data_IF_600314020831
#
_entry.id   IF_600314020831
#
_cell.length_a   1.000
_cell.length_b   1.000
_cell.length_c   1.000
_cell.angle_alpha   90.00
_cell.angle_beta   90.00
_cell.angle_gamma   90.00
#
_symmetry.space_group_name_H-M   'P 1'
#
loop_
_entity.id
_entity.type
_entity.pdbx_description
1 polymer ?
#
# COMPACT_ATOMS: atom_id res chain seq x y z
N UNK A 1 -6.38 -8.00 -21.27
CA UNK A 1 -5.41 -8.67 -21.02
C UNK A 1 -4.19 -9.70 -21.74
N UNK A 2 -4.98 -10.10 -23.07
CA UNK A 2 -4.10 -11.45 -24.12
C UNK A 2 -3.28 -9.95 -24.97
N UNK A 3 -3.74 -8.55 -24.93
CA UNK A 3 -2.50 -7.75 -25.31
C UNK A 3 -1.61 -7.45 -24.73
N UNK A 4 -1.78 -7.17 -23.72
CA UNK A 4 -0.14 -7.13 -22.67
C UNK A 4 0.19 -8.68 -22.34
N UNK A 5 -0.45 -9.41 -22.13
CA UNK A 5 0.53 -10.49 -22.78
C UNK A 5 1.12 -11.00 -23.91
N UNK A 6 0.82 -10.52 -24.88
CA UNK A 6 1.77 -10.40 -25.77
C UNK A 6 2.69 -9.67 -26.09
N UNK A 7 2.80 -8.46 -25.62
CA UNK A 7 3.73 -7.52 -25.36
C UNK A 7 4.57 -7.86 -24.43
N UNK A 8 3.94 -8.42 -22.77
CA UNK A 8 5.16 -9.61 -21.97
C UNK A 8 6.13 -10.11 -23.24
N UNK A 9 5.01 -11.19 -24.10
CA UNK A 9 6.13 -12.94 -24.29
C UNK A 9 6.86 -11.78 -25.64
N UNK A 10 6.70 -10.55 -26.40
CA UNK A 10 7.61 -9.79 -27.38
C UNK A 10 8.49 -9.62 -26.78
N UNK A 11 8.66 -8.74 -25.60
CA UNK A 11 9.56 -7.61 -24.68
C UNK A 11 9.61 -8.12 -22.93
N UNK A 12 10.37 -9.02 -22.95
CA UNK A 12 10.25 -9.70 -21.46
C UNK A 12 10.97 -8.84 -20.85
N UNK A 13 11.89 -8.16 -21.18
CA UNK A 13 12.71 -7.32 -20.37
C UNK A 13 12.84 -6.20 -20.19
N UNK A 14 11.86 -5.43 -20.69
CA UNK A 14 11.25 -4.24 -20.64
C UNK A 14 10.04 -4.23 -20.45
N UNK A 15 8.62 -5.29 -20.68
CA UNK A 15 7.20 -4.70 -20.18
C UNK A 15 7.11 -5.58 -19.36
N UNK A 16 6.87 -5.01 -17.74
CA UNK A 16 6.28 -5.72 -16.74
C UNK A 16 4.72 -5.50 -16.33
N UNK A 17 4.20 -6.53 -16.90
CA UNK A 17 2.63 -6.10 -17.01
C UNK A 17 2.10 -6.57 -15.20
N UNK A 18 1.35 -6.12 -14.53
CA UNK A 18 0.59 -6.22 -13.17
C UNK A 18 -0.75 -6.72 -13.40
N UNK A 19 -1.31 -8.00 -13.23
CA UNK A 19 -2.69 -7.69 -12.60
C UNK A 19 -3.76 -6.75 -12.19
N UNK A 20 -4.51 -6.48 -12.85
CA UNK A 20 -5.52 -5.15 -11.80
C UNK A 20 -6.73 -6.39 -11.20
N UNK A 21 -6.34 -6.03 -9.80
CA UNK A 21 -7.16 -6.63 -8.75
C UNK A 21 -8.54 -5.74 -8.28
N UNK A 22 -9.46 -6.54 -8.32
CA UNK A 22 -11.01 -5.63 -7.85
C UNK A 22 -11.44 -6.75 -7.05
N UNK A 23 -11.72 -6.61 -5.46
CA UNK A 23 -12.42 -7.79 -4.66
C UNK A 23 -13.99 -7.39 -5.27
N UNK A 24 -14.59 -6.56 -5.83
CA UNK A 24 -16.01 -7.17 -6.60
C UNK A 24 -15.81 -7.78 -7.61
N UNK A 25 -14.73 -7.87 -8.21
CA UNK A 25 -14.93 -8.87 -9.31
C UNK A 25 -14.86 -10.36 -8.71
N UNK A 26 -13.78 -10.65 -7.86
CA UNK A 26 -14.02 -11.75 -7.13
C UNK A 26 -15.36 -12.31 -6.65
N UNK A 27 -15.96 -11.34 -6.25
CA UNK A 27 -16.95 -11.64 -6.00
C UNK A 27 -18.04 -12.03 -7.11
N UNK A 28 -18.39 -10.97 -8.12
CA UNK A 28 -19.37 -11.37 -8.91
C UNK A 28 -19.03 -12.60 -10.07
N UNK A 29 -17.46 -12.88 -10.21
CA UNK A 29 -16.91 -13.72 -11.46
C UNK A 29 -16.48 -14.83 -10.58
N UNK A 30 -16.58 -16.14 -10.24
CA UNK A 30 -15.57 -17.11 -9.43
C UNK A 30 -14.70 -17.57 -10.92
N UNK A 31 -15.04 -17.48 -11.47
CA UNK A 31 -13.53 -17.91 -12.70
C UNK A 31 -12.56 -16.58 -12.43
N UNK A 32 -13.00 -15.27 -11.83
CA UNK A 32 -11.58 -14.60 -12.04
C UNK A 32 -10.55 -14.92 -10.87
N UNK A 33 -10.90 -15.53 -9.87
CA UNK A 33 -10.05 -16.13 -8.66
C UNK A 33 -10.63 -17.47 -8.20
N UNK A 34 -9.96 -17.93 -8.79
CA UNK A 34 -10.51 -20.12 -8.04
C UNK A 34 -8.94 -20.21 -7.17
N UNK A 35 -9.27 -21.04 -5.79
CA UNK A 35 -8.21 -21.77 -4.99
C UNK A 35 -8.56 -22.75 -4.43
N UNK A 36 -7.63 -23.89 -3.57
CA UNK A 36 -8.23 -24.20 -2.65
C UNK A 36 -6.69 -23.75 -1.66
N UNK A 37 -7.19 -24.20 0.00
CA UNK A 37 -5.93 -23.58 0.66
C UNK A 37 -6.16 -24.96 1.47
N UNK A 38 -4.34 -24.74 1.46
CA UNK A 38 -3.40 -25.82 2.72
C UNK A 38 -3.41 -25.00 3.81
N UNK A 39 -4.63 -25.20 4.77
CA UNK A 39 -4.50 -24.63 6.01
C UNK A 39 -3.15 -24.95 7.27
N UNK A 40 -3.30 -25.91 6.92
CA UNK A 40 -1.46 -26.45 7.77
C UNK A 40 -0.83 -25.93 7.40
N UNK A 41 -0.42 -25.44 6.20
CA UNK A 41 0.72 -24.86 5.71
C UNK A 41 0.77 -23.22 5.38
N UNK A 42 -0.53 -22.76 5.78
CA UNK A 42 -1.34 -21.77 5.44
C UNK A 42 -1.02 -21.17 3.84
N UNK A 43 -0.97 -22.18 2.96
CA UNK A 43 -0.32 -21.69 1.42
C UNK A 43 -1.88 -21.35 0.67
N UNK A 44 -1.96 -21.02 -0.49
CA UNK A 44 -2.94 -20.72 -0.83
C UNK A 44 -2.52 -21.61 -2.78
N UNK A 45 -2.72 -22.59 -3.44
CA UNK A 45 -2.89 -23.15 -4.42
C UNK A 45 -4.23 -22.45 -5.41
N UNK A 46 -3.33 -21.72 -6.41
CA UNK A 46 -4.31 -21.05 -7.33
C UNK A 46 -5.12 -22.94 -8.48
N UNK A 47 -6.14 -22.34 -8.71
CA UNK A 47 -7.07 -23.43 -9.89
C UNK A 47 -7.46 -22.59 -10.82
N UNK A 48 -7.71 -23.44 -12.13
CA UNK A 48 -7.74 -22.43 -13.46
C UNK A 48 -8.69 -21.58 -12.84
N UNK A 49 -8.67 -20.33 -13.61
CA UNK A 49 -8.59 -18.84 -13.72
C UNK A 49 -8.02 -18.08 -14.13
N UNK A 50 -8.80 -16.97 -14.03
CA UNK A 50 -8.28 -15.62 -14.49
C UNK A 50 -6.91 -15.29 -14.03
N UNK A 51 -6.81 -15.28 -12.65
CA UNK A 51 -5.30 -14.71 -12.16
C UNK A 51 -3.79 -15.81 -12.12
N UNK A 52 -4.58 -16.73 -12.07
CA UNK A 52 -3.67 -17.84 -12.45
C UNK A 52 -3.19 -18.04 -13.78
N UNK A 53 -3.97 -18.02 -14.82
CA UNK A 53 -3.72 -17.59 -16.26
C UNK A 53 -2.40 -16.57 -16.18
N UNK A 54 -2.74 -15.13 -15.82
CA UNK A 54 -2.17 -14.45 -15.80
C UNK A 54 -0.82 -14.28 -15.21
N UNK A 55 -0.86 -14.35 -13.83
CA UNK A 55 0.47 -14.60 -12.98
C UNK A 55 1.00 -15.76 -13.41
N UNK A 56 0.54 -17.27 -13.26
CA UNK A 56 1.41 -18.45 -13.74
C UNK A 56 2.05 -18.85 -15.05
N UNK A 57 1.02 -18.57 -16.00
CA UNK A 57 1.10 -19.07 -17.37
C UNK A 57 1.83 -17.70 -18.35
N UNK A 58 1.35 -16.52 -17.90
CA UNK A 58 1.73 -15.17 -18.76
C UNK A 58 2.84 -14.47 -18.26
N UNK A 59 3.67 -15.27 -17.05
CA UNK A 59 4.11 -15.00 -16.00
C UNK A 59 4.31 -13.12 -16.10
N UNK A 60 3.02 -12.48 -15.54
CA UNK A 60 2.74 -11.28 -14.97
C UNK A 60 3.38 -11.19 -13.57
N UNK A 61 3.93 -9.72 -13.65
CA UNK A 61 5.37 -9.30 -12.86
C UNK A 61 4.38 -9.38 -11.19
N UNK A 62 3.29 -9.11 -11.02
CA UNK A 62 2.22 -8.68 -10.22
C UNK A 62 0.82 -8.64 -10.19
N UNK A 63 0.22 -7.39 -8.87
CA UNK A 63 -1.04 -7.16 -8.62
C UNK A 63 -0.77 -5.71 -8.91
N UNK A 64 -1.99 -5.08 -9.23
CA UNK A 64 -2.37 -3.91 -9.18
C UNK A 64 -3.44 -3.38 -8.80
N UNK A 65 -3.55 -2.68 -8.11
CA UNK A 65 -4.52 -2.59 -7.04
C UNK A 65 -5.44 -0.89 -7.03
N UNK A 66 -6.65 -0.30 -7.05
CA UNK A 66 -6.78 1.19 -7.08
C UNK A 66 -7.81 1.10 -5.72
N UNK A 67 -7.43 1.70 -4.46
CA UNK A 67 -8.35 1.56 -3.51
C UNK A 67 -9.34 2.27 -3.21
N UNK A 68 -8.74 3.35 -4.14
CA UNK A 68 -9.38 4.53 -4.59
C UNK A 68 -11.21 4.55 -5.41
N UNK A 69 -11.49 3.30 -5.67
CA UNK A 69 -12.45 2.63 -6.07
C UNK A 69 -13.45 2.25 -5.22
N UNK A 70 -13.25 2.46 -4.05
CA UNK A 70 -14.44 2.32 -2.79
C UNK A 70 -13.97 0.74 -2.11
N UNK A 71 -12.93 0.42 -2.08
CA UNK A 71 -12.40 -0.75 -1.14
C UNK A 71 -11.29 -0.24 -0.43
N UNK A 72 -10.86 -1.21 0.95
CA UNK A 72 -10.24 -1.17 1.37
C UNK A 72 -8.73 -1.90 0.89
N UNK A 73 -7.59 -1.86 1.32
CA UNK A 73 -6.67 -2.85 1.27
C UNK A 73 -6.48 -4.33 1.16
N UNK A 74 -6.98 -4.12 2.54
CA UNK A 74 -7.69 -5.43 3.30
C UNK A 74 -8.81 -5.53 3.80
N UNK A 75 -9.76 -5.73 2.30
CA UNK A 75 -10.84 -6.35 2.50
C UNK A 75 -10.61 -7.77 2.48
N UNK A 76 -11.15 -8.58 2.88
CA UNK A 76 -10.80 -9.96 3.02
C UNK A 76 -11.22 -10.68 1.78
N UNK A 77 -11.84 -10.28 0.66
CA UNK A 77 -11.62 -10.55 -0.56
C UNK A 77 -10.13 -10.89 -1.55
N UNK A 78 -9.77 -10.05 -0.32
CA UNK A 78 -7.98 -9.56 -1.50
C UNK A 78 -7.12 -10.53 -0.33
N UNK A 79 -7.08 -10.89 0.82
CA UNK A 79 -6.44 -11.46 1.79
C UNK A 79 -5.60 -13.12 1.27
N UNK A 80 -6.34 -13.83 0.65
CA UNK A 80 -6.12 -15.14 -0.33
C UNK A 80 -5.05 -14.89 -1.13
N UNK A 81 -5.21 -13.96 -1.48
CA UNK A 81 -4.75 -13.18 -2.89
C UNK A 81 -3.03 -12.54 -2.23
N UNK A 82 -3.30 -11.98 -1.48
CA UNK A 82 -2.07 -11.05 -0.33
C UNK A 82 -0.97 -12.23 0.36
N UNK A 83 -1.82 -13.28 0.59
CA UNK A 83 -1.14 -14.68 0.82
C UNK A 83 -0.10 -15.37 0.08
N UNK A 84 -0.77 -15.80 -0.87
CA UNK A 84 -0.43 -15.82 -2.48
C UNK A 84 0.98 -14.94 -2.48
N UNK A 85 0.54 -13.52 -2.94
CA UNK A 85 1.50 -13.08 -3.20
C UNK A 85 2.74 -13.44 -2.21
N UNK A 86 2.77 -12.75 -0.93
CA UNK A 86 3.63 -13.05 -0.22
C UNK A 86 4.18 -14.28 0.14
N UNK A 87 3.79 -15.53 -0.21
CA UNK A 87 4.69 -16.72 -0.19
C UNK A 87 5.38 -16.88 -1.78
N UNK A 88 5.17 -16.07 -2.53
CA UNK A 88 5.74 -16.34 -4.33
C UNK A 88 6.80 -14.52 -4.21
N UNK A 89 6.74 -13.86 -3.15
CA UNK A 89 7.22 -12.92 -3.13
C UNK A 89 6.82 -11.31 -4.83
N UNK A 90 5.33 -12.08 -4.62
CA UNK A 90 4.81 -11.25 -6.06
C UNK A 90 4.73 -9.72 -5.59
N UNK A 91 5.20 -8.58 -6.59
CA UNK A 91 4.98 -7.45 -6.15
C UNK A 91 3.51 -6.95 -5.99
N UNK A 92 3.01 -5.80 -5.45
CA UNK A 92 1.51 -5.61 -5.51
C UNK A 92 1.70 -3.86 -5.54
N UNK A 93 1.34 -3.28 -6.17
CA UNK A 93 1.30 -1.62 -7.03
C UNK A 93 -0.16 -1.14 -7.03
N UNK A 94 -0.16 -0.22 -5.52
CA UNK A 94 -1.40 0.36 -5.21
C UNK A 94 -1.60 1.77 -5.33
N UNK A 95 -2.19 2.77 -4.72
CA UNK A 95 -2.30 4.09 -5.34
C UNK A 95 -2.49 4.76 -3.36
N UNK A 96 -1.98 5.38 -3.13
CA UNK A 96 -1.53 5.63 -1.66
C UNK A 96 -1.58 7.62 -2.14
N UNK A 97 -2.73 7.85 -2.59
CA UNK A 97 -2.81 9.54 -2.85
C UNK A 97 -4.08 10.25 -1.89
N UNK A 98 -4.26 11.19 -1.93
CA UNK A 98 -5.01 12.06 -2.23
C UNK A 98 -5.50 12.67 -3.05
N UNK A 99 -6.24 12.01 -4.20
CA UNK A 99 -6.22 12.36 -5.55
C UNK A 99 -7.69 12.47 -6.27
N UNK A 100 -7.58 13.19 -7.34
CA UNK A 100 -8.73 13.71 -7.89
C UNK A 100 -10.03 13.09 -8.31
N UNK A 101 -10.21 11.97 -7.32
CA UNK A 101 -11.14 10.77 -8.01
C UNK A 101 -12.38 10.77 -6.62
N UNK A 102 -13.16 11.49 -7.58
CA UNK A 102 -14.76 11.30 -6.64
C UNK A 102 -15.33 10.60 -6.14
N UNK A 103 -15.86 10.46 -5.04
CA UNK A 103 -17.20 9.57 -5.08
C UNK A 103 -18.69 10.03 -5.87
N UNK A 104 -19.28 9.39 -6.66
CA UNK A 104 -20.58 9.81 -7.18
C UNK A 104 -21.71 8.77 -6.70
N UNK A 105 -22.68 9.20 -5.74
CA UNK A 105 -23.54 8.75 -5.19
C UNK A 105 -24.44 8.62 -3.86
N UNK A 106 -25.23 7.89 -3.13
CA UNK A 106 -25.44 7.84 -2.07
C UNK A 106 -24.98 7.21 -1.27
N UNK A 107 -24.05 7.55 0.18
CA UNK A 107 -23.33 7.13 1.41
C UNK A 107 -24.24 6.24 2.06
N UNK A 108 -23.88 5.06 2.64
CA UNK A 108 -23.81 4.35 3.41
C UNK A 108 -23.60 4.80 5.05
N UNK A 109 -24.58 5.07 5.80
CA UNK A 109 -24.26 5.67 7.10
C UNK A 109 -23.11 4.53 7.67
N UNK A 110 -22.72 3.28 7.87
CA UNK A 110 -21.76 2.99 7.95
C UNK A 110 -20.34 2.81 7.43
N UNK A 111 -20.21 3.51 6.59
CA UNK A 111 -19.17 3.90 5.94
C UNK A 111 -18.28 5.31 6.50
N UNK A 112 -18.97 6.10 7.32
CA UNK A 112 -18.23 6.98 7.91
C UNK A 112 -17.26 6.36 9.40
N UNK A 113 -17.18 5.23 8.90
CA UNK A 113 -16.40 4.39 10.05
C UNK A 113 -15.54 3.40 9.86
N UNK A 114 -13.65 3.73 10.35
CA UNK A 114 -13.04 2.78 9.94
C UNK A 114 -13.62 1.42 10.15
N UNK A 115 -13.28 -0.21 9.38
CA UNK A 115 -13.29 -1.10 9.77
C UNK A 115 -13.04 -1.67 11.03
N UNK A 116 -11.49 -1.55 11.37
CA UNK A 116 -10.48 -1.97 12.13
C UNK A 116 -10.17 -0.79 13.59
N UNK A 117 -9.99 0.24 12.81
CA UNK A 117 -9.17 1.25 14.15
C UNK A 117 -10.51 1.63 15.12
N UNK A 118 -10.64 1.90 16.47
CA UNK A 118 -11.39 2.80 17.41
C UNK A 118 -10.92 3.63 17.30
N UNK A 119 -11.57 4.81 18.27
CA UNK A 119 -11.38 6.04 19.07
C UNK A 119 -12.20 6.05 20.16
N UNK A 120 -11.72 6.65 21.18
CA UNK A 120 -11.64 7.02 22.78
C UNK A 120 -13.48 7.66 22.82
N UNK A 121 -14.51 7.03 23.52
CA UNK A 121 -15.61 7.81 23.49
C UNK A 121 -15.78 8.57 24.75
N UNK A 122 -16.05 9.81 24.03
CA UNK A 122 -16.46 11.28 25.46
C UNK A 122 -15.05 11.30 26.06
N UNK A 123 -14.89 11.66 27.41
CA UNK A 123 -13.84 11.81 28.30
C UNK A 123 -13.52 10.93 28.90
N UNK A 124 -14.19 9.98 28.97
CA UNK A 124 -13.49 8.71 30.05
C UNK A 124 -12.91 7.86 28.62
N UNK A 125 -11.31 7.40 29.35
CA UNK A 125 -10.50 6.23 28.73
C UNK A 125 -11.08 5.29 28.56
N UNK A 126 -12.21 4.69 28.77
CA UNK A 126 -12.43 3.28 28.96
C UNK A 126 -13.34 2.29 28.15
N UNK A 127 -14.17 3.43 28.00
CA UNK A 127 -15.06 2.96 26.51
C UNK A 127 -14.38 3.40 24.89
N UNK A 128 -14.38 2.29 23.96
CA UNK A 128 -13.82 2.45 22.48
C UNK A 128 -15.07 2.55 21.70
N UNK A 129 -15.45 2.90 20.54
CA UNK A 129 -16.25 3.06 19.38
C UNK A 129 -15.37 3.10 18.04
N UNK A 130 -15.88 2.27 16.87
CA UNK A 130 -14.79 2.89 15.32
C UNK A 130 -14.79 4.07 15.13
N UNK A 131 -13.64 4.56 14.60
CA UNK A 131 -13.23 5.40 14.62
C UNK A 131 -13.82 6.18 13.71
N UNK A 132 -14.39 7.04 13.72
CA UNK A 132 -14.98 8.44 12.90
C UNK A 132 -14.03 8.99 11.81
N UNK A 133 -14.39 8.64 10.74
CA UNK A 133 -13.19 9.27 9.43
C UNK A 133 -14.21 10.41 9.13
N UNK A 134 -12.74 11.27 9.21
CA UNK A 134 -13.19 13.02 8.53
C UNK A 134 -13.54 13.47 7.15
N UNK A 135 -13.48 12.43 6.33
CA UNK A 135 -13.30 12.42 5.23
C UNK A 135 -14.89 12.20 4.84
N UNK A 136 -15.98 13.22 5.21
CA UNK A 136 -17.21 12.49 4.72
C UNK A 136 -17.70 13.36 3.51
N UNK A 137 -16.87 14.48 3.00
CA UNK A 137 -17.58 15.26 1.54
C UNK A 137 -17.15 14.35 0.43
N UNK A 138 -18.13 14.24 -0.18
CA UNK A 138 -18.24 13.26 -2.09
C UNK A 138 -16.73 13.63 -2.75
N UNK A 139 -16.00 14.59 -2.12
CA UNK A 139 -14.85 15.32 -2.77
C UNK A 139 -13.43 14.45 -2.13
N UNK A 140 -13.62 14.12 -0.70
CA UNK A 140 -12.87 13.89 -0.12
C UNK A 140 -12.64 12.01 0.50
N UNK A 141 -14.49 12.02 0.21
CA UNK A 141 -14.23 10.16 0.73
C UNK A 141 -13.24 9.67 -0.09
N UNK A 142 -12.63 9.58 -0.78
CA UNK A 142 -12.10 8.68 -1.33
C UNK A 142 -10.89 8.39 -0.88
N UNK A 143 -10.28 9.11 -0.18
CA UNK A 143 -8.86 9.35 1.07
C UNK A 143 -9.07 8.71 1.97
N UNK A 144 -10.34 8.32 2.73
CA UNK A 144 -10.49 7.05 3.51
C UNK A 144 -10.18 5.86 2.80
N UNK A 145 -9.58 5.14 2.08
CA UNK A 145 -9.35 4.28 0.66
C UNK A 145 -8.31 4.00 0.68
N UNK A 146 -7.43 5.41 0.39
CA UNK A 146 -5.91 5.29 -0.02
C UNK A 146 -5.25 5.87 1.10
N UNK A 147 -5.76 6.26 2.35
CA UNK A 147 -5.01 6.05 3.42
C UNK A 147 -3.86 5.27 3.47
N UNK A 148 -2.83 5.96 3.83
CA UNK A 148 -1.27 4.84 4.02
C UNK A 148 -1.74 3.39 5.16
N UNK A 149 -1.81 4.37 6.37
CA UNK A 149 -2.37 3.61 7.64
C UNK A 149 -3.44 2.41 7.45
N UNK A 150 -3.97 2.15 6.32
CA UNK A 150 -5.08 0.96 6.05
C UNK A 150 -3.48 -0.01 5.35
N UNK A 151 -2.84 -0.19 4.86
CA UNK A 151 -1.62 -1.04 4.70
C UNK A 151 -0.86 -1.49 6.13
N UNK A 152 -1.05 -0.37 6.99
CA UNK A 152 -0.57 -1.16 8.56
C UNK A 152 -1.30 -2.66 9.20
N UNK A 153 -2.74 -2.35 8.44
CA UNK A 153 -3.81 -3.40 8.67
C UNK A 153 -3.28 -4.90 7.84
N UNK A 154 -2.01 -5.04 7.20
CA UNK A 154 -1.88 -5.65 6.37
C UNK A 154 -0.63 -6.16 6.72
N UNK A 155 0.83 -5.45 7.15
CA UNK A 155 2.06 -5.68 7.48
C UNK A 155 2.13 -5.71 8.57
N UNK A 156 1.08 -5.23 10.00
CA UNK A 156 1.49 -5.32 11.07
C UNK A 156 0.87 -6.80 11.92
N UNK A 157 1.37 -7.42 12.28
CA UNK A 157 0.22 -8.83 12.70
C UNK A 157 -0.93 -8.62 13.60
N UNK A 158 -0.48 -8.03 14.71
CA UNK A 158 -1.68 -7.48 15.79
C UNK A 158 -2.49 -6.95 14.86
N UNK A 159 -2.49 -5.74 14.16
CA UNK A 159 -3.65 -5.36 12.86
C UNK A 159 -3.99 -6.37 12.07
N UNK A 160 -3.30 -7.14 11.26
CA UNK A 160 -3.76 -7.84 10.47
C UNK A 160 -4.87 -9.29 11.12
N UNK A 161 -4.78 -9.24 12.63
CA UNK A 161 -5.14 -10.13 13.14
C UNK A 161 -6.58 -9.78 13.43
N UNK A 162 -6.87 -8.39 13.77
CA UNK A 162 -8.17 -7.57 14.02
C UNK A 162 -8.52 -7.95 12.74
N UNK A 163 -8.23 -7.87 11.48
CA UNK A 163 -8.97 -7.66 10.58
C UNK A 163 -9.45 -8.94 9.59
N UNK A 164 -8.89 -10.23 10.41
CA UNK A 164 -9.21 -11.72 10.15
C UNK A 164 -10.58 -11.82 10.85
N UNK A 165 -10.55 -11.50 12.65
CA UNK A 165 -11.08 -11.51 13.19
C UNK A 165 -12.76 -11.07 12.99
N UNK A 166 -12.88 -9.80 12.43
CA UNK A 166 -13.45 -9.20 11.69
C UNK A 166 -14.31 -9.63 10.29
N UNK A 167 -13.68 -10.60 9.63
CA UNK A 167 -13.73 -11.44 8.18
C UNK A 167 -14.67 -11.79 8.68
N UNK A 168 -15.86 -12.39 7.49
CA UNK A 168 -16.63 -13.32 7.66
C UNK A 168 -16.31 -14.58 6.66
N UNK A 169 -15.22 -14.77 6.12
CA UNK A 169 -14.51 -15.44 4.99
C UNK A 169 -14.18 -16.27 5.95
N UNK A 170 -14.23 -17.86 6.17
CA UNK A 170 -13.88 -18.96 7.02
C UNK A 170 -12.64 -19.27 6.38
N UNK A 171 -12.56 -19.05 4.98
CA UNK A 171 -11.31 -19.54 4.74
C UNK A 171 -10.22 -18.87 4.95
N UNK A 172 -10.55 -17.37 4.78
CA UNK A 172 -9.52 -16.29 5.38
C UNK A 172 -9.23 -17.19 7.16
N UNK A 173 -9.88 -17.41 8.02
CA UNK A 173 -9.78 -17.58 9.48
C UNK A 173 -8.95 -18.78 9.20
N UNK A 174 -9.48 -19.81 8.48
CA UNK A 174 -8.64 -20.87 8.18
C UNK A 174 -7.22 -20.64 7.74
N UNK A 175 -7.21 -19.78 7.20
CA UNK A 175 -5.57 -19.55 6.38
C UNK A 175 -4.45 -19.02 7.21
N UNK A 176 -4.68 -17.86 7.67
CA UNK A 176 -4.44 -17.28 8.88
C UNK A 176 -4.37 -17.92 9.90
N UNK A 177 -4.72 -18.95 10.43
CA UNK A 177 -4.87 -19.70 11.88
C UNK A 177 -5.33 -19.19 12.65
N UNK A 178 -6.55 -18.53 12.57
CA UNK A 178 -7.02 -16.98 13.60
C UNK A 178 -7.55 -18.46 14.29
N UNK A 179 -7.53 -18.19 15.78
CA UNK A 179 -7.96 -18.71 16.67
C UNK A 179 -8.84 -17.47 17.54
N UNK A 180 -8.13 -16.73 18.15
CA UNK A 180 -8.97 -15.29 18.68
C UNK A 180 -8.33 -14.35 19.24
N UNK A 181 -8.21 -12.82 19.71
CA UNK A 181 -7.66 -11.47 19.09
C UNK A 181 -6.14 -11.99 20.85
N UNK A 182 -6.60 -12.68 21.33
CA UNK A 182 -4.95 -13.13 22.22
C UNK A 182 -3.91 -14.01 21.78
N UNK A 183 -4.40 -14.63 20.94
CA UNK A 183 -3.31 -15.70 20.31
C UNK A 183 -3.03 -15.19 18.78
N UNK A 184 -1.50 -14.77 18.67
CA UNK A 184 -0.72 -14.65 17.09
C UNK A 184 -1.69 -15.63 16.01
N UNK A 185 -1.46 -15.12 14.53
CA UNK A 185 -2.03 -15.82 13.56
C UNK A 185 -0.92 -16.96 13.59
N UNK A 186 -1.38 -18.06 13.12
CA UNK A 186 -0.87 -18.93 12.63
C UNK A 186 0.70 -18.67 11.54
N UNK A 187 -0.23 -17.70 10.43
CA UNK A 187 0.31 -17.47 9.39
C UNK A 187 0.41 -15.84 9.12
N UNK A 188 1.06 -14.79 8.56
CA UNK A 188 1.14 -13.65 8.60
C UNK A 188 1.52 -13.43 7.17
N UNK A 189 1.46 -12.12 6.82
CA UNK A 189 1.99 -11.78 5.90
C UNK A 189 2.80 -10.53 5.39
N UNK A 190 4.14 -11.30 6.75
CA UNK A 190 4.70 -10.16 6.73
C UNK A 190 6.18 -9.88 5.56
N UNK A 191 6.43 -11.02 4.54
CA UNK A 191 6.73 -11.17 3.34
C UNK A 191 6.14 -10.15 1.88
N UNK A 192 4.70 -9.54 2.51
CA UNK A 192 4.16 -8.87 1.35
C UNK A 192 4.59 -7.91 1.00
N UNK A 193 4.61 -7.82 -0.48
CA UNK A 193 5.92 -6.66 -1.36
C UNK A 193 4.93 -5.84 -1.95
N UNK A 194 4.73 -4.87 -1.45
CA UNK A 194 4.24 -3.59 -1.18
C UNK A 194 4.50 -2.36 -1.75
N UNK A 195 3.90 -1.49 -3.18
CA UNK A 195 4.56 -0.32 -3.71
C UNK A 195 3.14 0.61 -2.96
N UNK A 196 3.75 1.85 -2.28
CA UNK A 196 2.93 3.28 -1.65
C UNK A 196 2.85 3.92 -3.33
N UNK A 197 1.98 3.73 -4.12
CA UNK A 197 1.86 4.58 -5.47
C UNK A 197 1.70 5.90 -4.98
N UNK A 198 2.85 7.06 -5.70
CA UNK A 198 2.59 8.24 -5.22
C UNK A 198 3.33 8.83 -4.04
N UNK A 199 3.83 7.92 -3.05
CA UNK A 199 4.32 8.36 -1.82
C UNK A 199 3.70 9.32 -0.90
N UNK A 200 2.15 9.19 -1.08
CA UNK A 200 1.52 10.01 -0.11
C UNK A 200 0.35 11.50 -0.83
N UNK A 201 1.49 11.68 -1.99
CA UNK A 201 1.00 12.93 -3.03
C UNK A 201 1.78 13.70 -2.68
N UNK A 202 2.20 15.36 -3.27
CA UNK A 202 2.90 16.36 -3.27
C UNK A 202 2.56 17.42 -1.99
N UNK A 203 1.09 17.31 -1.62
CA UNK A 203 0.41 18.29 -0.71
C UNK A 203 1.15 17.31 0.82
N UNK A 204 0.89 16.48 0.70
CA UNK A 204 1.16 15.60 2.21
C UNK A 204 3.14 15.91 2.48
N UNK A 205 3.69 15.87 1.49
CA UNK A 205 5.04 16.50 1.55
C UNK A 205 5.35 18.00 1.94
N UNK A 206 4.35 18.53 1.31
CA UNK A 206 3.97 19.75 1.47
C UNK A 206 3.69 20.05 3.35
N UNK A 207 3.00 19.35 3.47
CA UNK A 207 2.76 19.25 4.77
C UNK A 207 3.55 18.25 5.80
N UNK A 208 4.17 17.48 5.36
CA UNK A 208 5.62 17.46 6.44
C UNK A 208 6.33 18.35 6.67
N UNK A 209 6.69 19.24 5.41
CA UNK A 209 7.39 20.32 5.97
C UNK A 209 6.91 21.52 6.44
N UNK A 210 5.83 21.58 6.45
CA UNK A 210 5.49 23.23 7.42
C UNK A 210 4.81 22.93 8.81
N UNK A 211 5.47 21.28 9.01
CA UNK A 211 4.68 20.83 10.40
C UNK A 211 5.91 20.78 11.16
N UNK A 212 6.61 21.89 11.72
CA UNK A 212 7.45 22.46 12.75
C UNK A 212 7.43 21.82 14.43
N UNK A 213 5.89 21.61 14.67
CA UNK A 213 5.40 21.40 16.18
C UNK A 213 4.37 20.33 16.22
N UNK A 214 4.23 19.37 14.87
CA UNK A 214 3.63 18.37 15.62
C UNK A 214 4.28 17.23 16.21
N UNK A 215 3.67 16.19 16.76
CA UNK A 215 3.96 15.09 17.01
C UNK A 215 5.17 14.11 16.31
N UNK A 216 4.28 14.06 15.28
CA UNK A 216 5.04 13.12 14.36
C UNK A 216 5.98 13.21 13.55
N UNK A 217 6.09 14.06 12.31
CA UNK A 217 7.10 14.40 11.45
C UNK A 217 8.30 14.52 12.27
N UNK A 218 8.49 15.34 13.19
CA UNK A 218 9.95 15.60 13.86
C UNK A 218 10.26 13.49 14.03
N UNK A 219 9.44 12.79 14.45
CA UNK A 219 10.01 11.68 14.34
C UNK A 219 11.01 10.86 13.41
N UNK A 220 10.99 11.25 11.99
CA UNK A 220 11.35 10.82 11.25
C UNK A 220 12.68 11.27 11.13
N UNK A 221 12.97 12.34 11.65
CA UNK A 221 14.55 12.94 12.10
C UNK A 221 14.89 12.76 13.56
N UNK A 222 14.18 12.22 14.74
CA UNK A 222 14.94 12.15 15.84
C UNK A 222 15.12 10.67 15.77
N UNK A 223 14.50 9.89 15.25
CA UNK A 223 14.75 8.47 15.02
C UNK A 223 14.64 7.76 13.56
N UNK A 224 15.81 7.95 12.53
CA UNK A 224 15.70 7.74 11.43
C UNK A 224 16.04 6.31 11.09
N UNK A 225 16.08 5.57 11.49
CA UNK A 225 16.04 3.99 11.42
C UNK A 225 14.62 3.67 11.65
N UNK A 226 12.86 3.95 11.97
CA UNK A 226 11.92 3.90 12.52
C UNK A 226 11.38 4.77 12.27
N UNK A 227 10.79 5.89 12.37
CA UNK A 227 10.67 7.24 12.03
C UNK A 227 9.55 6.81 13.24
N UNK A 228 8.27 7.09 13.04
CA UNK A 228 6.93 7.05 14.03
C UNK A 228 6.85 5.59 14.82
N UNK A 229 6.67 5.50 15.91
CA UNK A 229 5.97 4.39 16.15
C UNK A 229 4.69 3.81 16.43
N UNK A 230 3.92 2.66 15.71
CA UNK A 230 3.06 2.52 15.33
C UNK A 230 2.27 1.76 16.60
N UNK A 231 3.17 0.78 17.64
CA UNK A 231 2.73 0.48 18.86
C UNK A 231 2.87 1.54 19.96
N UNK A 232 1.91 0.68 21.06
CA UNK A 232 2.29 1.56 22.02
C UNK A 232 2.77 0.27 23.09
N UNK A 233 4.20 0.50 23.36
CA UNK A 233 4.73 -0.40 24.15
C UNK A 233 4.99 -1.81 23.45
N UNK A 234 4.83 -1.96 22.34
CA UNK A 234 4.78 -3.15 21.27
C UNK A 234 3.34 -3.39 20.91
N UNK A 235 2.42 -2.83 21.93
CA UNK A 235 0.82 -3.12 21.81
C UNK A 235 0.38 -2.45 20.93
N UNK A 236 -0.41 -3.38 20.06
CA UNK A 236 -1.47 -2.09 19.33
C UNK A 236 -2.36 -1.73 20.09
N UNK A 237 -2.27 -0.36 19.97
CA UNK A 237 -3.20 0.35 20.40
C UNK A 237 -4.37 1.69 19.78
N UNK A 238 -5.58 1.18 19.52
CA UNK A 238 -6.80 1.89 18.79
C UNK A 238 -7.09 3.27 19.50
N UNK A 239 -6.33 3.92 20.60
CA UNK A 239 -5.96 5.17 20.62
C UNK A 239 -5.11 6.01 20.17
N UNK A 240 -3.29 5.32 19.61
CA UNK A 240 -2.76 5.94 18.37
C UNK A 240 -2.56 5.80 17.31
N UNK A 241 -3.83 4.74 16.55
CA UNK A 241 -4.45 4.46 15.43
C UNK A 241 -5.31 5.84 14.96
N UNK A 242 -6.45 6.18 16.15
CA UNK A 242 -6.80 7.25 16.24
C UNK A 242 -6.31 8.59 16.14
N UNK A 243 -5.08 8.95 16.99
CA UNK A 243 -4.44 10.26 16.49
C UNK A 243 -3.52 10.06 15.74
N UNK A 244 -2.42 9.05 14.58
CA UNK A 244 -1.44 9.08 13.84
C UNK A 244 -2.79 9.57 13.03
N UNK A 245 -4.13 8.64 12.50
CA UNK A 245 -4.84 9.04 11.10
C UNK A 245 -5.35 10.30 10.89
N UNK A 246 -5.27 11.14 12.74
CA UNK A 246 -5.36 12.18 12.51
C UNK A 246 -4.75 13.61 12.19
N UNK A 247 -3.60 13.79 12.51
CA UNK A 247 -2.66 13.79 12.94
C UNK A 247 -1.39 13.70 11.98
N UNK A 248 -0.83 12.78 11.71
CA UNK A 248 -0.05 12.47 10.94
C UNK A 248 0.25 12.69 9.25
N UNK A 249 1.31 13.44 8.52
CA UNK A 249 0.69 13.35 7.54
C UNK A 249 1.38 12.13 6.86
N UNK A 250 1.19 11.34 5.94
CA UNK A 250 1.26 10.54 4.99
C UNK A 250 2.64 9.91 4.36
N UNK A 251 3.32 11.26 4.41
CA UNK A 251 5.23 11.34 3.82
C UNK A 251 5.53 10.37 5.14
N UNK A 252 5.08 11.34 6.56
CA UNK A 252 6.09 11.01 8.06
C UNK A 252 5.03 8.66 8.04
N UNK A 253 4.16 8.75 7.69
CA UNK A 253 3.97 7.42 7.73
C UNK A 253 4.17 6.19 7.07
N UNK A 254 4.05 6.80 5.80
CA UNK A 254 4.57 5.99 4.43
C UNK A 254 6.02 5.62 5.08
N UNK A 255 6.98 6.79 4.99
CA UNK A 255 8.47 6.54 5.05
C UNK A 255 8.19 5.40 6.49
N UNK A 256 7.61 5.88 7.39
CA UNK A 256 7.86 4.96 8.90
C UNK A 256 7.45 3.23 8.67
N UNK A 257 6.54 3.05 7.79
CA UNK A 257 6.33 2.17 7.32
C UNK A 257 7.54 0.79 6.44
N UNK A 258 7.61 2.07 5.93
CA UNK A 258 9.34 1.57 5.12
C UNK A 258 10.43 0.99 5.43
N UNK A 259 10.67 1.82 6.96
CA UNK A 259 11.25 1.88 7.57
C UNK A 259 11.50 0.45 8.74
N UNK A 260 9.96 0.05 9.10
CA UNK A 260 9.85 -0.90 9.94
C UNK A 260 9.53 -2.34 9.34
N UNK A 261 9.12 -2.06 7.78
CA UNK A 261 8.81 -3.42 7.34
C UNK A 261 9.33 -3.70 6.07
N UNK A 262 10.63 -4.70 6.18
CA UNK A 262 11.27 -4.69 5.13
C UNK A 262 11.12 -4.75 3.74
N UNK A 263 9.58 -5.19 3.33
CA UNK A 263 9.29 -5.04 1.64
C UNK A 263 8.13 -4.22 1.47
N UNK A 264 8.40 -2.93 1.85
CA UNK A 264 7.11 -1.93 1.33
C UNK A 264 8.22 -1.02 0.61
N UNK A 265 7.59 -0.67 -0.08
CA UNK A 265 8.18 0.79 -1.47
C UNK A 265 7.65 1.19 -1.33
N UNK A 266 7.75 3.28 -2.08
CA UNK A 266 7.03 4.21 -2.44
C UNK A 266 7.30 4.54 -4.08
N UNK A 267 6.67 4.72 -4.92
CA UNK A 267 6.87 5.54 -6.03
C UNK A 267 7.04 6.96 -6.12
N UNK A 268 7.90 7.42 -7.04
CA UNK A 268 7.20 9.24 -7.04
C UNK A 268 6.47 9.19 -8.11
N UNK A 269 5.84 8.47 -8.75
CA UNK A 269 4.83 8.67 -9.85
C UNK A 269 4.00 9.37 -9.50
N UNK A 270 3.38 10.53 -10.59
CA UNK A 270 2.30 11.57 -10.27
C UNK A 270 2.94 13.15 -9.94
N UNK A 271 3.74 12.83 -8.95
CA UNK A 271 4.32 13.92 -8.05
C UNK A 271 5.25 14.57 -8.42
N UNK A 272 5.96 13.64 -9.49
CA UNK A 272 7.66 14.23 -10.14
C UNK A 272 7.47 15.84 -11.09
N UNK A 273 6.15 15.78 -11.01
CA UNK A 273 6.15 16.84 -11.65
C UNK A 273 6.10 18.42 -11.01
N UNK A 274 5.96 18.39 -9.85
CA UNK A 274 6.57 19.06 -8.90
C UNK A 274 7.85 19.16 -8.01
N UNK A 275 8.58 20.18 -8.78
CA UNK A 275 10.08 20.62 -8.21
C UNK A 275 10.16 20.41 -6.54
N UNK A 276 9.34 21.03 -5.81
CA UNK A 276 8.93 21.39 -4.72
C UNK A 276 9.74 19.99 -3.73
N UNK A 277 8.99 18.84 -4.36
CA UNK A 277 9.92 17.61 -3.42
C UNK A 277 10.77 17.13 -3.90
N UNK A 278 11.86 18.23 -4.70
CA UNK A 278 13.24 17.79 -4.41
C UNK A 278 14.01 17.66 -3.62
N UNK A 279 14.14 18.90 -2.35
CA UNK A 279 15.05 18.75 -1.54
C UNK A 279 14.46 17.72 -0.05
N UNK A 280 12.95 17.65 -0.39
CA UNK A 280 12.78 16.34 0.38
C UNK A 280 12.92 14.76 0.05
N UNK A 281 12.96 14.47 -1.11
CA UNK A 281 13.55 13.25 -1.92
C UNK A 281 15.12 13.03 -1.93
N UNK A 282 15.86 14.20 -2.04
CA UNK A 282 17.20 13.71 -1.45
C UNK A 282 17.43 13.82 -0.35
N UNK A 283 16.91 13.98 0.39
CA UNK A 283 17.08 13.67 2.32
C UNK A 283 16.19 12.80 2.33
N UNK A 284 15.46 12.18 1.61
CA UNK A 284 14.94 10.29 2.02
C UNK A 284 16.07 9.75 1.15
N UNK A 285 16.67 9.83 0.32
CA UNK A 285 18.09 9.25 -0.57
C UNK A 285 19.17 9.27 0.30
N UNK A 286 19.20 9.81 1.07
CA UNK A 286 20.45 9.84 2.01
C UNK A 286 19.86 8.96 3.13
N UNK A 287 18.81 8.23 3.82
CA UNK A 287 18.53 7.56 4.74
C UNK A 287 19.29 6.17 4.24
N UNK A 288 19.95 5.02 4.65
CA UNK A 288 20.20 3.71 3.74
C UNK A 288 18.94 3.30 4.03
N UNK A 289 18.11 2.86 4.55
CA UNK A 289 17.12 1.79 4.33
C UNK A 289 15.86 2.80 3.62
N UNK A 290 15.56 3.65 3.79
CA UNK A 290 14.50 4.56 2.33
C UNK A 290 15.08 4.42 0.86
N UNK A 291 16.39 5.00 0.74
CA UNK A 291 16.78 4.92 -0.37
C UNK A 291 16.79 3.58 -1.29
N UNK A 292 17.08 2.30 -0.55
CA UNK A 292 16.54 1.23 -1.49
C UNK A 292 15.09 0.67 -1.62
N UNK A 293 14.24 1.67 -1.17
CA UNK A 293 12.74 1.58 -1.56
C UNK A 293 11.96 2.72 -2.09
N UNK A 294 12.42 3.41 -2.89
CA UNK A 294 12.11 4.70 -3.56
C UNK A 294 12.13 4.54 -4.53
N UNK A 295 10.87 4.28 -5.65
CA UNK A 295 11.30 3.85 -7.26
C UNK A 295 10.73 5.30 -8.11
N UNK A 296 10.91 4.97 -9.47
CA UNK A 296 11.44 6.23 -10.02
C UNK A 296 9.88 5.24 -11.13
N UNK A 297 8.93 6.30 -11.30
CA UNK A 297 7.43 6.34 -11.98
C UNK A 297 7.16 7.03 -12.36
N UNK A 298 6.32 7.50 -13.63
CA UNK A 298 5.63 9.01 -14.32
C UNK A 298 4.21 8.88 -14.12
N UNK A 299 3.69 8.04 -13.99
CA UNK A 299 2.17 7.69 -14.20
C UNK A 299 1.92 8.82 -15.53
N UNK A 300 2.73 7.75 -16.38
CA UNK A 300 2.66 8.49 -17.70
C UNK A 300 1.23 9.37 -18.86
N UNK A 301 0.00 8.68 -18.32
CA UNK A 301 -0.70 9.03 -19.06
C UNK A 301 -1.59 10.34 -18.64
N UNK A 302 -1.78 10.47 -17.10
CA UNK A 302 -2.00 11.07 -16.47
C UNK A 302 -1.33 12.87 -16.58
N UNK A 303 -0.28 12.61 -16.14
CA UNK A 303 0.83 13.39 -15.41
C UNK A 303 1.51 13.83 -17.01
N UNK A 304 0.77 14.02 -18.71
CA UNK A 304 1.01 14.35 -19.03
C UNK A 304 0.31 16.13 -19.57
N UNK A 305 -1.02 15.87 -18.34
CA UNK A 305 -1.44 17.29 -18.29
C UNK A 305 -0.62 18.47 -17.48
N UNK A 306 0.45 18.23 -16.54
CA UNK A 306 1.45 18.94 -16.28
C UNK A 306 2.56 19.34 -17.21
N UNK A 307 3.38 17.80 -17.33
CA UNK A 307 4.21 18.00 -18.25
C UNK A 307 4.63 17.28 -19.42
N UNK A 308 5.89 17.43 -20.11
CA UNK A 308 5.90 16.27 -21.08
C UNK A 308 6.97 15.28 -20.11
N UNK A 309 7.42 13.98 -20.56
CA UNK A 309 8.60 13.06 -20.25
C UNK A 309 9.55 13.35 -19.80
N UNK A 310 9.59 14.35 -21.03
CA UNK A 310 11.10 14.81 -21.44
C UNK A 310 11.38 15.55 -20.53
N UNK A 311 10.43 16.59 -20.62
CA UNK A 311 10.91 17.94 -19.43
C UNK A 311 11.20 16.75 -17.77
N UNK A 312 10.23 16.16 -17.16
CA UNK A 312 10.24 15.54 -16.31
C UNK A 312 11.49 14.64 -15.74
N UNK A 313 11.87 14.22 -17.21
CA UNK A 313 13.30 13.49 -16.78
C UNK A 313 14.36 13.90 -16.82
N UNK A 314 14.53 15.09 -17.69
CA UNK A 314 15.51 16.17 -18.06
C UNK A 314 15.48 16.96 -16.09
N UNK A 315 14.54 17.28 -15.85
CA UNK A 315 14.52 17.99 -14.48
C UNK A 315 15.12 16.82 -13.59
N UNK A 316 14.48 15.75 -13.49
CA UNK A 316 14.48 15.15 -12.65
C UNK A 316 16.14 14.29 -12.71
N UNK A 317 16.72 14.38 -13.80
CA UNK A 317 18.14 14.09 -14.43
C UNK A 317 19.42 15.32 -13.83
N UNK A 318 18.80 16.20 -13.79
CA UNK A 318 18.91 17.42 -12.91
C UNK A 318 19.17 17.60 -12.16
N UNK A 319 18.58 17.36 -11.25
CA UNK A 319 18.17 17.48 -9.52
C UNK A 319 18.62 16.57 -8.65
N UNK A 320 19.13 15.45 -9.37
CA UNK A 320 19.68 14.23 -8.56
C UNK A 320 20.74 13.64 -9.48
N UNK A 321 21.52 13.06 -8.78
CA UNK A 321 23.27 12.78 -9.51
C UNK A 321 22.79 11.50 -9.97
N UNK A 322 23.86 10.93 -10.98
CA UNK A 322 23.68 9.45 -11.69
C UNK A 322 23.44 8.74 -10.88
N UNK A 323 24.14 8.14 -9.69
CA UNK A 323 23.85 7.17 -8.55
C UNK A 323 22.68 7.21 -8.18
N UNK A 324 22.02 8.29 -7.52
CA UNK A 324 20.91 8.11 -6.98
C UNK A 324 19.43 8.28 -8.16
N UNK A 325 19.56 8.64 -9.15
CA UNK A 325 18.44 8.75 -10.40
C UNK A 325 19.13 6.95 -10.78
N UNK A 326 20.03 6.37 -10.53
CA UNK A 326 19.77 5.20 -11.23
C UNK A 326 19.40 3.74 -9.98
N UNK A 327 19.53 4.22 -9.25
CA UNK A 327 19.36 3.66 -7.82
C UNK A 327 17.71 3.33 -8.05
N UNK A 328 17.15 4.35 -7.65
CA UNK A 328 15.45 5.00 -8.21
C UNK A 328 15.06 4.02 -9.74
N UNK A 329 15.81 4.64 -10.50
CA UNK A 329 15.13 4.18 -11.90
C UNK A 329 15.50 2.96 -12.70
N UNK A 330 16.48 1.69 -11.67
CA UNK A 330 17.06 1.19 -12.27
C UNK A 330 17.54 -0.23 -10.87
N UNK A 331 18.18 0.00 -9.90
CA UNK A 331 18.73 -1.00 -8.94
C UNK A 331 17.27 -1.57 -8.62
N UNK A 332 16.60 -0.64 -7.37
CA UNK A 332 15.21 -0.79 -6.72
C UNK A 332 13.91 -0.75 -6.86
N UNK A 333 13.51 -0.67 -8.78
CA UNK A 333 12.25 -1.59 -9.46
C UNK A 333 12.87 -2.85 -9.93
N UNK A 334 14.69 -3.02 -10.37
CA UNK A 334 14.70 -4.76 -10.56
C UNK A 334 14.43 -5.27 -9.31
N UNK A 335 14.71 -5.07 -8.06
CA UNK A 335 14.29 -5.63 -6.91
C UNK A 335 12.96 -5.36 -6.14
N UNK A 336 12.28 -4.86 -6.57
CA UNK A 336 10.41 -4.68 -6.35
C UNK A 336 10.00 -5.85 -6.83
N UNK A 337 10.65 -5.95 -8.09
CA UNK A 337 10.20 -6.94 -9.39
C UNK A 337 10.71 -8.13 -9.21
N UNK A 338 11.61 -8.40 -8.33
CA UNK A 338 12.32 -9.80 -8.38
C UNK A 338 11.26 -10.55 -7.83
N UNK A 339 10.65 -11.98 -8.07
CA UNK A 339 9.88 -12.73 -7.81
C UNK A 339 9.69 -14.05 -8.15
N UNK A 340 8.77 -14.96 -7.67
CA UNK A 340 8.86 -16.31 -8.54
C UNK A 340 8.78 -16.34 -9.71
N UNK A 341 8.45 -15.42 -10.25
CA UNK A 341 7.97 -15.67 -11.67
C UNK A 341 8.93 -14.48 -12.60
N UNK A 342 9.99 -13.69 -11.80
CA UNK A 342 10.97 -12.78 -12.26
C UNK A 342 11.89 -12.70 -10.99
N UNK A 343 13.38 -14.55 -10.93
CA UNK A 343 13.95 -14.20 -10.28
C UNK A 343 14.93 -13.53 -10.30
#
# INVERSE_FOLDING_TARGET
MDELARIKKLKPDIAFPFVFIDPRRITKDKSFLKYTIEPAEGKVVLEDCFVKNYIETNKFNGFKIYPALGYYPFDDRLLVLWKYAADHGLPIMTHAIKGTIYYRGTKKKKWGYHPVFEQTKGHERTDSEKLMLPELKNINFINNFTHPLNYFCLVEEQALRHVVAISKNEDVKKLFGFTDLATPLKHDLKNLKLCFGHYGGEDEWARYLELDRNQYAPQLTTYPDRGIDFLTNGIFSPVKMEQLWKNADWYSIISSLILQYDNLYADISYILHDLSIIPLLKTSLQNPKLSQRILFGTDFYVVRNHKSEREMLGEMQSSLSIAEFDLIARTNPINYLTSSNYP
#
